data_IF_664101045805
#
_entry.id   IF_664101045805
#
_cell.length_a   1.000
_cell.length_b   1.000
_cell.length_c   1.000
_cell.angle_alpha   90.00
_cell.angle_beta   90.00
_cell.angle_gamma   90.00
#
_symmetry.space_group_name_H-M   'P 1'
#
loop_
_entity.id
_entity.type
_entity.pdbx_description
1 polymer ?
#
# COMPACT_ATOMS: atom_id res chain seq x y z
N UNK A 1 3.22 1.21 -27.51
CA UNK A 1 4.63 0.78 -26.55
C UNK A 1 3.61 -0.50 -25.49
N UNK A 2 4.48 -1.31 -24.90
CA UNK A 2 4.23 -1.97 -24.38
C UNK A 2 4.19 -1.25 -22.93
N UNK A 3 3.39 -1.63 -21.72
CA UNK A 3 3.11 -1.02 -20.10
C UNK A 3 4.76 -1.71 -19.47
N UNK A 4 4.97 -0.98 -18.34
CA UNK A 4 6.02 -1.49 -18.01
C UNK A 4 5.18 -2.57 -17.17
N UNK A 5 6.75 -3.40 -16.44
CA UNK A 5 6.61 -5.27 -16.19
C UNK A 5 6.23 -4.47 -14.02
N UNK A 6 5.80 -5.36 -13.91
CA UNK A 6 5.36 -5.27 -12.41
C UNK A 6 6.66 -5.09 -11.45
N UNK A 7 7.79 -5.62 -11.62
CA UNK A 7 8.80 -5.45 -11.12
C UNK A 7 9.89 -4.00 -11.72
N UNK A 8 9.62 -3.50 -12.44
CA UNK A 8 9.90 -1.81 -12.91
C UNK A 8 8.75 -1.27 -11.97
N UNK A 9 7.64 -1.26 -12.45
CA UNK A 9 6.48 -0.56 -11.80
C UNK A 9 6.33 -0.49 -9.89
N UNK A 10 6.94 -1.54 -9.38
CA UNK A 10 7.01 -1.78 -7.56
C UNK A 10 8.31 -0.84 -7.39
N UNK A 11 9.55 -1.15 -8.48
CA UNK A 11 10.58 -0.13 -7.76
C UNK A 11 10.60 1.81 -8.04
N UNK A 12 9.75 1.44 -9.00
CA UNK A 12 9.16 3.18 -9.08
C UNK A 12 8.43 3.72 -7.96
N UNK A 13 7.52 2.61 -7.25
CA UNK A 13 6.50 3.23 -6.80
C UNK A 13 7.11 3.34 -5.11
N UNK A 14 8.12 2.07 -5.11
CA UNK A 14 8.84 2.14 -3.32
C UNK A 14 9.77 3.48 -3.57
N UNK A 15 10.69 4.18 -4.42
CA UNK A 15 11.40 4.94 -4.82
C UNK A 15 10.51 6.29 -3.93
N UNK A 16 9.01 6.31 -4.70
CA UNK A 16 8.02 7.44 -4.55
C UNK A 16 7.54 7.80 -3.69
N UNK A 17 7.08 6.48 -2.39
CA UNK A 17 6.74 6.62 -1.60
C UNK A 17 7.87 6.27 -0.62
N UNK A 18 8.96 5.99 -0.52
CA UNK A 18 9.93 6.35 0.67
C UNK A 18 10.88 6.75 0.52
N UNK A 19 11.32 7.56 -0.73
CA UNK A 19 12.41 8.14 -1.00
C UNK A 19 13.74 7.01 -1.09
N UNK A 20 15.00 7.92 -1.61
CA UNK A 20 15.96 7.07 -1.36
C UNK A 20 16.55 6.21 -0.58
N UNK A 21 16.41 6.93 0.99
CA UNK A 21 16.65 5.77 1.89
C UNK A 21 15.53 5.61 2.55
N UNK A 22 14.91 4.83 1.87
CA UNK A 22 13.18 4.07 2.66
C UNK A 22 13.23 3.03 2.09
N UNK A 23 13.89 2.68 0.94
CA UNK A 23 14.10 1.01 0.24
C UNK A 23 14.97 -0.06 1.23
N UNK A 24 15.84 1.27 2.66
CA UNK A 24 16.40 0.40 3.98
C UNK A 24 15.49 -0.15 4.88
N UNK A 25 14.57 0.59 4.92
CA UNK A 25 13.92 -0.18 6.03
C UNK A 25 12.82 -1.44 6.16
N UNK A 26 13.66 -2.24 6.80
CA UNK A 26 13.36 -3.68 6.86
C UNK A 26 11.85 -3.71 7.20
N UNK A 27 11.31 -2.70 8.04
CA UNK A 27 10.44 -3.22 8.39
C UNK A 27 8.80 -2.75 8.06
N UNK A 28 8.94 -2.57 6.69
CA UNK A 28 8.30 -1.95 5.46
C UNK A 28 7.52 -3.43 4.69
N UNK A 29 6.28 -3.98 5.03
CA UNK A 29 5.79 -4.89 4.37
C UNK A 29 5.03 -4.26 2.90
N UNK A 30 4.92 -4.90 1.90
CA UNK A 30 3.91 -3.94 0.78
C UNK A 30 3.41 -5.10 -0.23
N UNK A 31 2.19 -4.63 -0.30
CA UNK A 31 1.19 -4.91 -1.34
C UNK A 31 0.85 -4.41 -2.61
N UNK A 32 0.09 -5.14 -3.84
CA UNK A 32 0.17 -4.73 -4.57
C UNK A 32 -1.40 -5.36 -5.42
N UNK A 33 -1.94 -3.83 -6.09
CA UNK A 33 -3.04 -3.93 -6.61
C UNK A 33 -3.29 -3.73 -8.37
N UNK A 34 -3.62 -4.56 -9.02
CA UNK A 34 -3.67 -3.73 -10.66
C UNK A 34 -4.66 -3.47 -11.08
N UNK A 35 -4.80 -2.20 -11.39
CA UNK A 35 -6.48 -1.33 -11.71
C UNK A 35 -5.90 -1.25 -12.68
N UNK A 36 -6.86 -1.93 -14.15
CA UNK A 36 -6.56 -2.02 -15.46
C UNK A 36 -5.00 -2.21 -15.83
N UNK A 37 -4.72 -1.42 -16.75
CA UNK A 37 -3.39 -1.50 -16.77
C UNK A 37 -2.01 -0.54 -16.09
N UNK A 38 -2.80 -0.19 -14.80
CA UNK A 38 -1.70 0.40 -13.90
C UNK A 38 -1.69 -0.28 -12.75
N UNK A 39 -1.02 0.17 -11.85
CA UNK A 39 -0.78 -0.51 -10.52
C UNK A 39 -0.70 0.55 -9.07
N UNK A 40 -1.42 -0.33 -8.34
CA UNK A 40 -1.33 0.59 -6.74
C UNK A 40 -0.39 -0.32 -5.91
N UNK A 41 0.53 0.28 -5.41
CA UNK A 41 1.56 -0.18 -4.38
C UNK A 41 0.76 0.38 -3.05
N UNK A 42 0.80 -0.64 -1.83
CA UNK A 42 0.60 0.02 -1.07
C UNK A 42 1.88 -0.65 0.33
N UNK A 43 2.43 0.49 0.83
CA UNK A 43 3.87 0.14 2.11
C UNK A 43 3.10 0.01 3.22
N UNK A 44 3.36 -0.64 3.95
CA UNK A 44 2.87 -1.00 5.48
C UNK A 44 3.99 -1.07 6.33
N UNK A 45 3.86 0.18 6.94
CA UNK A 45 4.62 0.51 8.40
C UNK A 45 3.90 0.11 9.72
N UNK A 46 4.27 -0.64 10.21
CA UNK A 46 4.09 -1.13 11.69
C UNK A 46 4.93 -0.48 12.41
N UNK A 47 4.38 -0.44 14.26
CA UNK A 47 5.04 0.12 15.15
C UNK A 47 3.86 -0.41 16.02
N UNK A 48 5.02 -1.26 17.15
CA UNK A 48 4.12 -1.70 18.52
C UNK A 48 5.16 -0.87 19.52
N UNK A 49 4.05 -0.59 20.78
CA UNK A 49 4.53 0.18 21.76
C UNK A 49 3.30 -0.77 22.77
N UNK A 50 3.70 -0.19 24.66
CA UNK A 50 3.03 -1.08 25.03
C UNK A 50 1.92 -1.05 25.29
N UNK A 51 1.55 0.11 24.84
CA UNK A 51 -0.22 0.28 24.54
C UNK A 51 -0.59 -0.03 23.37
N UNK A 52 0.03 -0.10 22.85
CA UNK A 52 -0.88 -0.63 21.36
C UNK A 52 -0.28 -1.31 20.17
N UNK A 53 -0.54 -0.95 18.87
CA UNK A 53 -0.08 -0.85 17.77
C UNK A 53 -0.33 0.12 17.02
N UNK A 54 0.43 0.96 16.03
CA UNK A 54 -0.11 1.78 14.69
C UNK A 54 0.39 1.10 13.70
N UNK A 55 -0.56 1.14 12.82
CA UNK A 55 -0.54 0.93 11.38
C UNK A 55 -0.26 2.05 10.61
N UNK A 56 0.85 2.26 9.39
CA UNK A 56 0.75 3.57 8.58
C UNK A 56 1.14 2.83 7.24
N UNK A 57 -0.38 2.87 6.80
CA UNK A 57 -0.24 2.86 4.77
C UNK A 57 -0.46 3.93 4.24
N UNK A 58 0.95 3.71 3.24
CA UNK A 58 1.72 4.39 2.15
C UNK A 58 1.37 4.33 0.84
N UNK A 59 0.15 4.77 -0.02
CA UNK A 59 -0.15 3.99 -1.31
C UNK A 59 0.61 5.03 -2.32
N UNK A 60 0.88 4.00 -2.97
CA UNK A 60 1.39 5.22 -4.53
C UNK A 60 0.80 4.46 -5.92
N UNK A 61 0.35 4.85 -6.47
CA UNK A 61 0.05 4.67 -7.81
C UNK A 61 0.83 4.96 -8.93
N UNK A 62 1.40 3.79 -10.04
CA UNK A 62 2.22 4.34 -11.16
C UNK A 62 0.87 3.50 -12.26
N UNK A 63 1.32 4.72 -13.37
CA UNK A 63 0.69 4.16 -14.61
C UNK A 63 1.31 2.84 -15.61
N UNK A 64 0.96 2.84 -16.57
CA UNK A 64 1.31 1.96 -17.33
C UNK A 64 2.57 1.77 -18.04
N UNK A 65 3.16 3.66 -17.97
CA UNK A 65 4.31 3.92 -18.68
C UNK A 65 5.28 4.47 -17.25
N UNK A 66 4.58 3.85 -16.52
CA UNK A 66 5.79 3.78 -15.21
C UNK A 66 6.06 5.10 -14.39
N UNK A 67 4.62 6.09 -14.56
CA UNK A 67 4.64 7.21 -13.86
C UNK A 67 4.51 6.92 -12.46
N UNK A 68 4.61 7.40 -11.53
CA UNK A 68 4.49 7.43 -10.24
C UNK A 68 3.76 8.83 -10.00
N UNK A 69 2.20 8.97 -10.04
CA UNK A 69 1.82 9.83 -9.64
C UNK A 69 2.09 10.18 -7.90
N UNK A 70 1.54 11.58 -7.71
CA UNK A 70 1.88 12.00 -6.64
C UNK A 70 0.57 11.61 -5.67
N UNK A 71 -0.78 11.89 -6.10
CA UNK A 71 -1.92 11.71 -5.69
C UNK A 71 -2.62 9.95 -6.25
N UNK A 72 -3.24 9.37 -5.99
CA UNK A 72 -4.12 8.27 -5.95
C UNK A 72 -5.35 8.90 -6.96
N UNK A 73 -5.44 8.43 -8.26
CA UNK A 73 -6.75 8.70 -8.49
C UNK A 73 -8.32 8.83 -7.61
N UNK A 74 -8.80 9.79 -7.67
CA UNK A 74 -9.42 10.75 -6.79
C UNK A 74 -10.73 9.15 -6.71
N UNK A 75 -11.22 8.97 -7.21
CA UNK A 75 -12.22 7.63 -7.62
C UNK A 75 -11.57 6.57 -7.12
N UNK A 76 -10.25 6.11 -6.98
CA UNK A 76 -9.76 4.58 -6.53
C UNK A 76 -9.59 5.16 -4.96
N UNK A 77 -9.36 6.39 -4.63
CA UNK A 77 -8.49 6.57 -3.37
C UNK A 77 -9.99 6.85 -3.01
N UNK A 78 -11.16 7.01 -3.22
CA UNK A 78 -12.68 7.05 -2.24
C UNK A 78 -13.09 5.68 -2.06
N UNK A 79 -12.79 4.82 -3.24
CA UNK A 79 -13.05 3.28 -2.71
C UNK A 79 -12.53 2.87 -1.88
N UNK A 80 -11.19 3.04 -1.51
CA UNK A 80 -10.09 2.17 -0.70
C UNK A 80 -10.31 2.95 0.74
N UNK A 81 -10.77 4.33 0.86
CA UNK A 81 -11.30 5.43 1.80
C UNK A 81 -12.48 4.52 2.99
N UNK A 82 -13.56 3.99 1.48
CA UNK A 82 -14.92 3.66 1.99
C UNK A 82 -14.76 2.49 2.78
N UNK A 83 -13.56 1.20 2.39
CA UNK A 83 -13.44 0.22 2.73
C UNK A 83 -12.39 0.29 3.64
N UNK A 84 -11.08 1.19 4.19
CA UNK A 84 -11.03 1.29 5.16
C UNK A 84 -11.72 1.38 6.18
N UNK A 85 -12.49 2.42 6.24
CA UNK A 85 -13.59 3.41 7.44
C UNK A 85 -15.03 2.51 7.71
N UNK A 86 -15.26 1.42 6.53
CA UNK A 86 -15.98 0.59 7.28
C UNK A 86 -15.94 -1.10 7.55
N UNK A 87 -14.59 -1.29 6.95
CA UNK A 87 -14.36 -2.95 6.95
C UNK A 87 -13.10 -3.46 8.12
N UNK A 88 -12.13 -1.80 8.48
CA UNK A 88 -10.59 -2.38 9.15
C UNK A 88 -11.07 -3.21 10.75
N UNK A 89 -11.65 -2.51 11.12
CA UNK A 89 -12.12 -3.14 12.64
C UNK A 89 -13.00 -4.80 12.75
N UNK A 90 -13.80 -5.25 11.66
CA UNK A 90 -14.12 -6.13 11.42
C UNK A 90 -13.30 -7.54 10.65
N UNK A 91 -12.24 -6.72 10.23
CA UNK A 91 -11.03 -7.29 9.05
C UNK A 91 -10.28 -7.82 10.87
N UNK A 92 -9.83 -6.52 11.78
CA UNK A 92 -8.96 -7.13 12.73
C UNK A 92 -9.62 -8.60 13.64
N UNK A 93 -10.96 -8.08 14.00
CA UNK A 93 -11.75 -8.91 14.85
C UNK A 93 -11.62 -10.33 14.10
N UNK A 94 -11.90 -10.71 12.86
CA UNK A 94 -11.90 -11.63 11.97
C UNK A 94 -10.23 -12.52 12.28
N UNK A 95 -9.19 -12.20 12.04
CA UNK A 95 -7.66 -12.58 12.24
C UNK A 95 -7.34 -12.38 13.36
N UNK A 96 -8.14 -11.69 14.68
CA UNK A 96 -7.12 -11.86 15.68
C UNK A 96 -7.99 -12.90 16.30
N UNK A 97 -9.52 -13.03 16.26
CA UNK A 97 -9.95 -13.95 16.91
C UNK A 97 -9.73 -15.91 16.46
N UNK A 98 -8.89 -15.49 15.17
CA UNK A 98 -8.31 -16.77 14.56
C UNK A 98 -6.98 -16.89 15.10
N UNK A 99 -6.38 -16.03 16.05
CA UNK A 99 -5.01 -16.04 15.94
C UNK A 99 -5.05 -16.43 17.85
N UNK A 100 -5.63 -16.13 18.37
CA UNK A 100 -6.05 -16.60 20.14
C UNK A 100 -7.01 -17.61 20.33
N UNK A 101 -7.12 -18.51 19.62
CA UNK A 101 -7.56 -19.80 19.90
C UNK A 101 -6.73 -20.93 20.31
#
# INVERSE_FOLDING_TARGET
MSCVDVQTAEKIARKKALGRLGALRRSITSFRVRLGDDWLFGFVKTKFRDDGFQIAVKLTYVDCRGVALEKVPPDVAEKVRKYVEENVAMLLEREFSGLLK
#
